data_IF_839711421804
#
_entry.id   IF_839711421804
#
_cell.length_a   1.000
_cell.length_b   1.000
_cell.length_c   1.000
_cell.angle_alpha   90.00
_cell.angle_beta   90.00
_cell.angle_gamma   90.00
#
_symmetry.space_group_name_H-M   'P 1'
#
loop_
_entity.id
_entity.type
_entity.pdbx_description
1 polymer ?
#
# COMPACT_ATOMS: atom_id res chain seq x y z
N UNK A 1 11.12 -1.20 -4.44
CA UNK A 1 10.55 -0.65 -3.10
C UNK A 1 8.62 -1.35 -3.15
N UNK A 2 8.05 -1.45 -1.92
CA UNK A 2 6.88 -1.58 -1.61
C UNK A 2 6.37 -0.60 -1.63
N UNK A 3 4.98 -0.79 -2.09
CA UNK A 3 3.67 0.36 -1.75
C UNK A 3 3.05 -0.18 -1.30
N UNK A 4 2.20 0.35 0.20
CA UNK A 4 1.22 -0.65 0.95
C UNK A 4 -0.27 0.41 0.15
N UNK A 5 -0.95 0.10 -0.72
CA UNK A 5 -1.96 0.92 -0.59
C UNK A 5 -3.26 0.43 -0.40
N UNK A 6 -4.51 1.08 -0.55
CA UNK A 6 -5.85 0.61 -0.46
C UNK A 6 -6.65 1.55 -1.68
N UNK A 7 -7.20 0.75 -2.77
CA UNK A 7 -7.91 1.16 -3.80
C UNK A 7 -9.07 2.48 -3.19
N UNK A 8 -9.16 3.44 -3.99
CA UNK A 8 -9.79 4.69 -3.74
C UNK A 8 -9.36 5.51 -2.72
N UNK A 9 -8.19 5.07 -1.59
CA UNK A 9 -7.46 6.00 -1.12
C UNK A 9 -6.91 6.85 -1.17
N UNK A 10 -6.49 7.61 -0.37
CA UNK A 10 -4.98 9.03 -0.48
C UNK A 10 -4.00 8.08 -1.23
N UNK A 11 -3.39 7.08 -0.59
CA UNK A 11 -2.68 6.07 -1.12
C UNK A 11 -2.33 6.01 -3.02
N UNK A 12 -3.42 6.86 -3.64
CA UNK A 12 -3.06 7.10 -5.36
C UNK A 12 -2.60 7.93 -5.55
N UNK A 13 -1.78 8.99 -4.46
CA UNK A 13 -1.09 9.91 -4.95
C UNK A 13 0.51 9.33 -4.80
N UNK A 14 0.84 8.87 -4.03
CA UNK A 14 1.99 7.89 -4.43
C UNK A 14 2.03 7.37 -5.68
N UNK A 15 1.02 6.40 -5.92
CA UNK A 15 1.16 5.33 -6.47
C UNK A 15 1.02 6.04 -7.99
N UNK A 16 1.01 7.08 -8.30
CA UNK A 16 0.58 8.32 -9.58
C UNK A 16 2.39 8.68 -9.49
N UNK A 17 2.65 9.14 -8.43
CA UNK A 17 3.82 9.26 -8.43
C UNK A 17 5.38 8.52 -8.76
N UNK A 18 4.93 7.47 -8.33
CA UNK A 18 5.90 6.21 -8.78
C UNK A 18 5.81 5.96 -9.99
N UNK A 19 4.47 6.19 -10.80
CA UNK A 19 4.33 5.57 -12.25
C UNK A 19 5.12 6.98 -13.26
N UNK A 20 4.47 8.26 -13.21
CA UNK A 20 5.18 9.09 -13.38
C UNK A 20 7.02 9.24 -13.29
N UNK A 21 7.44 9.00 -12.38
CA UNK A 21 8.80 9.30 -12.31
C UNK A 21 9.61 7.46 -12.81
N UNK A 22 8.15 6.55 -13.31
CA UNK A 22 9.12 5.31 -14.49
C UNK A 22 10.00 4.78 -12.72
N UNK A 23 9.70 4.39 -11.98
CA UNK A 23 10.37 3.75 -10.63
C UNK A 23 9.92 2.44 -10.46
N UNK A 24 10.68 1.79 -10.22
CA UNK A 24 10.14 0.20 -10.03
C UNK A 24 9.75 0.03 -8.52
N UNK A 25 8.42 -0.55 -8.35
CA UNK A 25 7.90 -0.35 -6.80
C UNK A 25 7.06 -1.96 -7.28
N UNK A 26 6.73 -2.19 -5.78
CA UNK A 26 5.61 -3.38 -5.51
C UNK A 26 4.42 -2.69 -5.38
N UNK A 27 3.55 -2.83 -5.55
CA UNK A 27 2.13 -2.17 -5.11
C UNK A 27 1.55 -3.83 -4.38
N UNK A 28 1.51 -3.20 -2.85
CA UNK A 28 0.97 -4.24 -1.91
C UNK A 28 -0.36 -4.07 -1.21
N UNK A 29 -1.21 -4.59 -1.42
CA UNK A 29 -2.94 -3.95 -1.20
C UNK A 29 -3.32 -4.38 0.51
N UNK A 30 -3.53 -3.59 0.91
CA UNK A 30 -4.10 -3.76 2.27
C UNK A 30 -5.47 -3.21 2.33
N UNK A 31 -6.31 -4.26 3.40
CA UNK A 31 -8.11 -4.32 3.52
C UNK A 31 -7.72 -2.81 4.77
N UNK A 32 -8.47 -2.09 4.80
CA UNK A 32 -8.19 -0.74 5.44
C UNK A 32 -8.99 -1.25 7.11
N UNK A 33 -10.49 -2.19 6.38
CA UNK A 33 -10.75 -2.56 7.46
C UNK A 33 -9.86 -3.38 8.37
N UNK A 34 -9.91 -4.46 8.17
CA UNK A 34 -9.27 -5.97 8.80
C UNK A 34 -8.14 -5.50 9.03
N UNK A 35 -7.22 -4.52 8.68
CA UNK A 35 -6.04 -3.75 8.41
C UNK A 35 -4.66 -5.31 8.24
N UNK A 36 -5.11 -5.93 6.80
CA UNK A 36 -4.13 -7.40 6.56
C UNK A 36 -4.28 -6.73 5.19
N UNK A 37 -2.66 -6.97 4.78
CA UNK A 37 -2.09 -7.32 3.18
C UNK A 37 -3.14 -8.35 2.47
N UNK A 38 -3.04 -8.24 1.37
CA UNK A 38 -3.92 -9.37 0.58
C UNK A 38 -3.36 -10.98 0.70
N UNK A 39 -1.92 -10.80 0.87
CA UNK A 39 -1.67 -12.24 1.90
C UNK A 39 -2.28 -12.60 3.34
N UNK A 40 -2.66 -11.53 4.22
CA UNK A 40 -3.12 -11.83 4.84
C UNK A 40 -2.48 -11.89 6.20
N UNK A 41 -1.21 -11.61 5.91
CA UNK A 41 -0.10 -10.61 6.98
C UNK A 41 -0.67 -9.06 7.62
N UNK A 42 -0.23 -9.19 9.18
CA UNK A 42 -0.89 -7.88 9.81
C UNK A 42 -0.01 -6.75 9.30
N UNK A 43 -0.77 -5.95 9.21
CA UNK A 43 -0.15 -4.68 7.98
C UNK A 43 0.23 -3.81 9.84
N UNK A 44 -0.30 -3.85 10.82
CA UNK A 44 0.18 -3.06 12.14
C UNK A 44 1.46 -3.61 12.01
N UNK A 45 2.28 -4.41 12.05
CA UNK A 45 3.39 -4.48 12.30
C UNK A 45 4.71 -3.82 11.01
N UNK A 46 4.15 -3.62 9.88
CA UNK A 46 4.31 -3.21 9.28
C UNK A 46 4.51 -1.69 9.67
N UNK A 47 3.42 -0.51 9.73
CA UNK A 47 3.17 0.13 10.33
C UNK A 47 2.16 0.37 11.15
N UNK A 48 2.67 0.38 12.64
CA UNK A 48 1.91 0.83 14.03
C UNK A 48 0.66 1.50 13.55
N UNK A 49 0.85 2.45 13.10
CA UNK A 49 -0.59 3.60 12.73
C UNK A 49 -1.68 3.10 11.97
N UNK A 50 -1.62 1.75 11.32
CA UNK A 50 -1.86 1.10 10.51
C UNK A 50 -3.70 1.03 10.45
#
# INVERSE_FOLDING_TARGET
MKLYFSPGACSLSPHIVLHELGLSFEPVQVDLSSKKTKDGSDFRKINPKG
#
